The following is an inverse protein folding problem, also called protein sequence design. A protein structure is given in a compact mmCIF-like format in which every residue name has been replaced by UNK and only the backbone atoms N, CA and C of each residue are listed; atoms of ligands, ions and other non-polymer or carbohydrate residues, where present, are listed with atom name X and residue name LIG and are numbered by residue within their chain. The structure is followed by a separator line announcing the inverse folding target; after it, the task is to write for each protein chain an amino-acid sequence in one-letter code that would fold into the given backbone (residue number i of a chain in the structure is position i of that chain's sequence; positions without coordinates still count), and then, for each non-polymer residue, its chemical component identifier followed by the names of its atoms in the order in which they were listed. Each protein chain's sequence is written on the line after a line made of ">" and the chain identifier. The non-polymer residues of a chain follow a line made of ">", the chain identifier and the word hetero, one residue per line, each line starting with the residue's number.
data_IF_765827719221
#
_entry.id   IF_765827719221
#
_cell.length_a   1.000
_cell.length_b   1.000
_cell.length_c   1.000
_cell.angle_alpha   90.00
_cell.angle_beta   90.00
_cell.angle_gamma   90.00
#
_symmetry.space_group_name_H-M   'P 1'
#
loop_
_entity.id
_entity.type
_entity.pdbx_description
1 polymer ?
#
# COMPACT_ATOMS: atom_id res chain seq x y z
N UNK A 1 -7.58 3.47 23.40
CA UNK A 1 -7.41 2.45 22.71
C UNK A 1 -7.46 1.73 23.26
N UNK A 2 -8.31 0.31 22.58
CA UNK A 2 -8.07 -1.43 23.38
C UNK A 2 -7.65 -1.79 21.87
N UNK A 3 -6.74 -2.30 22.16
CA UNK A 3 -6.08 -3.67 21.07
C UNK A 3 -5.84 -4.41 21.26
N UNK A 4 -6.63 -6.01 19.79
CA UNK A 4 -6.15 -7.28 20.01
C UNK A 4 -5.74 -7.72 18.89
N UNK A 5 -4.27 -8.09 19.28
CA UNK A 5 -3.73 -8.72 18.13
C UNK A 5 -3.03 -10.22 18.05
N UNK A 6 -3.76 -11.09 16.89
CA UNK A 6 -3.00 -12.99 17.27
C UNK A 6 -2.69 -12.95 15.88
N UNK A 7 -1.65 -13.93 15.64
CA UNK A 7 -0.96 -13.83 14.29
C UNK A 7 0.35 -15.53 14.33
N UNK A 8 0.52 -15.70 13.37
CA UNK A 8 0.76 -17.26 13.10
C UNK A 8 2.42 -16.59 12.33
N UNK A 9 3.20 -17.41 12.51
CA UNK A 9 4.57 -17.38 11.41
C UNK A 9 4.71 -18.94 11.32
N UNK A 10 5.23 -19.35 10.27
CA UNK A 10 5.55 -20.47 9.97
C UNK A 10 6.82 -20.11 8.44
N UNK A 11 7.96 -21.05 9.04
CA UNK A 11 9.41 -20.36 8.21
C UNK A 11 9.70 -21.96 8.51
N UNK A 12 10.19 -22.95 7.12
CA UNK A 12 10.60 -23.54 7.15
C UNK A 12 11.62 -23.89 5.15
N UNK A 13 12.61 -24.35 5.14
CA UNK A 13 13.17 -24.37 3.94
C UNK A 13 12.46 -24.03 2.94
N UNK A 14 12.85 -22.58 2.73
CA UNK A 14 12.09 -21.72 1.64
C UNK A 14 10.93 -21.29 1.51
N UNK A 15 10.83 -21.43 2.57
CA UNK A 15 8.91 -20.48 2.48
C UNK A 15 8.45 -20.23 3.85
N UNK A 16 8.48 -19.03 3.77
CA UNK A 16 7.85 -18.83 5.27
C UNK A 16 6.30 -18.07 4.59
N UNK A 17 5.18 -18.35 5.66
CA UNK A 17 3.85 -17.92 5.76
C UNK A 17 3.86 -17.00 6.84
N UNK A 18 3.18 -16.04 6.65
CA UNK A 18 2.62 -15.12 7.95
C UNK A 18 0.97 -15.11 7.51
N UNK A 19 0.47 -14.91 9.33
CA UNK A 19 -1.08 -14.67 8.79
C UNK A 19 -1.00 -13.96 10.24
N UNK A 20 -2.13 -12.50 10.20
CA UNK A 20 -2.57 -12.14 11.91
C UNK A 20 -3.87 -11.27 11.57
N UNK A 21 -4.12 -11.45 12.42
CA UNK A 21 -5.80 -10.92 12.98
C UNK A 21 -5.86 -9.73 13.65
N UNK A 22 -6.34 -8.66 13.63
CA UNK A 22 -6.29 -7.56 14.54
C UNK A 22 -7.61 -7.18 14.98
N UNK A 23 -7.75 -6.21 15.77
CA UNK A 23 -8.95 -5.87 16.23
C UNK A 23 -8.70 -4.51 17.29
N UNK A 24 -8.86 -3.26 16.55
CA UNK A 24 -8.95 -2.23 17.89
C UNK A 24 -10.11 -1.20 18.15
N UNK A 25 -10.03 -0.75 18.88
CA UNK A 25 -11.31 0.15 19.04
C UNK A 25 -10.52 1.80 19.64
N UNK A 26 -10.76 2.40 18.86
CA UNK A 26 -10.63 3.72 19.23
C UNK A 26 -11.58 4.77 19.57
N UNK A 27 -11.46 5.34 21.12
CA UNK A 27 -12.18 6.56 21.78
C UNK A 27 -11.88 7.66 21.52
N UNK A 28 -12.48 8.71 21.64
CA UNK A 28 -11.95 10.31 21.94
C UNK A 28 -10.82 10.50 20.48
N UNK A 29 -11.42 10.11 19.43
CA UNK A 29 -10.15 10.15 18.00
C UNK A 29 -10.44 11.82 17.75
N UNK A 30 -9.26 12.49 17.71
CA UNK A 30 -9.22 14.39 17.35
C UNK A 30 -9.47 13.78 15.56
N UNK A 31 -10.25 14.58 14.99
CA UNK A 31 -10.45 14.30 13.55
C UNK A 31 -10.80 16.35 13.44
N UNK A 32 -10.83 16.46 11.85
CA UNK A 32 -11.32 17.70 11.20
C UNK A 32 -12.69 16.80 10.51
N UNK A 33 -13.17 17.62 10.69
CA UNK A 33 -14.91 17.48 10.25
C UNK A 33 -15.82 18.26 9.66
N UNK A 34 -16.37 18.32 8.95
CA UNK A 34 -18.01 19.32 8.44
C UNK A 34 -18.49 18.99 8.60
N UNK A 35 -19.67 19.55 8.99
CA UNK A 35 -21.05 19.45 8.55
C UNK A 35 -21.60 20.33 7.17
N UNK A 36 -20.36 20.57 6.29
CA UNK A 36 -21.04 21.20 5.06
C UNK A 36 -21.38 22.64 5.03
N UNK A 37 -20.80 23.41 6.35
CA UNK A 37 -20.64 24.61 6.20
C UNK A 37 -19.95 25.56 5.99
N UNK A 38 -20.35 26.68 5.03
CA UNK A 38 -18.99 27.20 4.43
C UNK A 38 -19.05 28.70 4.99
N UNK A 39 -17.66 29.25 5.26
CA UNK A 39 -17.24 30.43 5.13
C UNK A 39 -18.02 31.54 4.60
N UNK A 40 -17.61 32.64 5.11
CA UNK A 40 -18.06 34.21 4.46
C UNK A 40 -17.36 34.26 2.88
N UNK A 41 -16.35 33.69 2.36
CA UNK A 41 -15.50 33.26 1.26
C UNK A 41 -16.31 31.87 0.33
N UNK A 42 -17.02 31.19 1.66
CA UNK A 42 -17.57 30.00 0.48
C UNK A 42 -16.99 28.86 0.20
N UNK A 43 -15.66 28.49 1.14
CA UNK A 43 -15.27 27.85 1.49
C UNK A 43 -15.93 26.80 2.64
N UNK A 44 -15.31 25.54 2.64
CA UNK A 44 -16.45 24.13 3.53
C UNK A 44 -15.48 24.66 4.61
N UNK A 45 -16.63 24.69 5.62
CA UNK A 45 -15.44 25.14 7.51
C UNK A 45 -15.08 23.79 7.93
N UNK A 46 -14.00 23.39 8.18
CA UNK A 46 -13.72 22.03 9.17
C UNK A 46 -13.65 22.45 10.30
N UNK A 47 -13.61 21.88 11.09
CA UNK A 47 -13.43 21.71 12.78
C UNK A 47 -12.92 20.64 13.17
N UNK A 48 -11.57 21.12 13.99
CA UNK A 48 -10.96 20.25 14.89
C UNK A 48 -11.94 19.59 16.35
N UNK A 49 -12.21 18.30 16.22
CA UNK A 49 -13.31 17.98 17.17
C UNK A 49 -12.64 16.53 17.64
N UNK A 50 -12.84 15.98 19.39
CA UNK A 50 -12.85 14.79 19.40
C UNK A 50 -14.36 13.91 19.21
N UNK A 51 -13.83 13.34 18.02
CA UNK A 51 -14.79 12.51 17.25
C UNK A 51 -15.10 10.79 17.55
N UNK A 52 -16.04 10.93 18.14
CA UNK A 52 -16.82 9.64 18.15
C UNK A 52 -15.62 8.28 18.54
N UNK A 53 -16.32 7.15 18.18
CA UNK A 53 -15.52 6.08 18.32
C UNK A 53 -15.73 5.66 16.80
N UNK A 54 -14.44 4.51 16.18
CA UNK A 54 -13.64 3.80 15.24
C UNK A 54 -13.81 2.83 16.06
N UNK A 55 -14.14 1.61 15.21
CA UNK A 55 -13.14 0.14 15.25
C UNK A 55 -13.08 -0.44 14.37
N UNK A 56 -11.91 -0.63 14.24
CA UNK A 56 -11.01 -1.82 13.33
C UNK A 56 -11.12 -2.87 13.10
N UNK A 57 -11.40 -3.50 12.27
CA UNK A 57 -11.31 -5.11 12.17
C UNK A 57 -10.21 -5.14 11.05
N UNK A 58 -9.17 -5.80 10.66
CA UNK A 58 -8.41 -6.08 9.67
C UNK A 58 -7.51 -7.94 10.27
N UNK A 59 -7.23 -8.18 8.55
CA UNK A 59 -6.76 -9.10 8.52
C UNK A 59 -5.09 -8.91 7.95
N UNK A 60 -3.98 -9.33 7.94
CA UNK A 60 -2.62 -9.55 7.25
C UNK A 60 -2.57 -10.75 6.51
N UNK A 61 -1.47 -11.47 5.16
CA UNK A 61 -1.44 -12.51 5.13
C UNK A 61 -0.34 -12.23 4.12
N UNK A 62 0.85 -12.82 4.31
CA UNK A 62 1.95 -12.83 3.39
C UNK A 62 2.44 -14.94 3.50
N UNK A 63 3.02 -14.76 1.62
CA UNK A 63 3.65 -15.71 1.19
C UNK A 63 5.04 -15.88 0.73
N UNK A 64 5.70 -16.32 1.20
CA UNK A 64 7.14 -16.00 -0.20
C UNK A 64 7.69 -16.82 0.14
N UNK A 65 8.81 -17.38 -1.38
CA UNK A 65 9.21 -18.94 -1.70
C UNK A 65 10.79 -17.93 -1.87
N UNK A 66 11.47 -18.83 -1.65
CA UNK A 66 12.91 -18.67 -1.75
C UNK A 66 13.19 -19.71 -2.66
N UNK A 67 12.76 -19.66 -4.03
CA UNK A 67 13.11 -20.77 -5.21
C UNK A 67 14.37 -21.30 -5.46
N UNK A 68 15.37 -20.50 -5.23
CA UNK A 68 16.35 -21.41 -5.11
C UNK A 68 16.49 -22.85 -4.01
N UNK A 69 16.04 -22.70 -2.90
CA UNK A 69 16.00 -23.13 -1.92
C UNK A 69 15.20 -24.50 -2.28
N UNK A 70 13.40 -24.07 -2.93
CA UNK A 70 12.55 -25.13 -3.27
C UNK A 70 12.93 -25.75 -4.69
N UNK A 71 13.38 -24.96 -5.49
CA UNK A 71 14.10 -25.80 -6.55
C UNK A 71 15.18 -25.83 -6.92
N UNK A 72 16.19 -26.91 -6.39
CA UNK A 72 17.43 -26.20 -6.28
C UNK A 72 18.48 -26.71 -7.80
N UNK A 73 17.61 -27.26 -8.38
CA UNK A 73 18.15 -27.60 -10.06
C UNK A 73 17.89 -26.45 -10.55
N UNK A 74 17.46 -25.51 -10.75
CA UNK A 74 17.00 -24.24 -11.70
C UNK A 74 17.69 -23.08 -10.72
N UNK A 75 17.73 -21.87 -11.73
CA UNK A 75 18.80 -20.83 -10.72
C UNK A 75 17.99 -19.42 -12.09
N UNK A 76 16.96 -19.60 -12.69
CA UNK A 76 15.99 -18.38 -13.13
C UNK A 76 15.26 -17.86 -12.17
N UNK A 77 14.26 -18.44 -11.58
CA UNK A 77 13.70 -17.97 -10.44
C UNK A 77 13.80 -18.11 -9.42
N UNK A 78 13.98 -16.65 -8.35
CA UNK A 78 15.16 -16.75 -7.15
C UNK A 78 13.63 -16.60 -6.23
N UNK A 79 12.99 -15.76 -6.20
CA UNK A 79 11.76 -15.38 -5.37
C UNK A 79 10.48 -15.32 -5.97
N UNK A 80 9.80 -15.43 -4.98
CA UNK A 80 8.21 -15.39 -5.50
C UNK A 80 7.39 -14.88 -3.96
N UNK A 81 6.68 -13.88 -3.85
CA UNK A 81 6.13 -13.32 -2.76
C UNK A 81 5.03 -12.76 -3.04
N UNK A 82 3.82 -13.01 -2.18
CA UNK A 82 2.64 -12.46 -2.39
C UNK A 82 2.07 -11.74 -0.76
N UNK A 83 1.40 -10.73 -0.73
CA UNK A 83 1.14 -10.71 0.44
C UNK A 83 -0.32 -9.32 0.70
N UNK A 84 -1.25 -10.05 1.43
CA UNK A 84 -2.56 -9.14 1.22
C UNK A 84 -3.21 -8.72 2.66
N UNK A 85 -3.37 -7.47 2.82
CA UNK A 85 -4.27 -7.17 3.82
C UNK A 85 -5.87 -6.21 3.29
N UNK A 86 -6.47 -6.18 3.97
CA UNK A 86 -7.89 -6.24 4.47
C UNK A 86 -8.16 -5.58 5.69
N UNK A 87 -8.83 -4.41 5.89
CA UNK A 87 -8.88 -3.60 6.55
C UNK A 87 -10.78 -3.56 6.46
N UNK A 88 -11.71 -3.42 7.87
CA UNK A 88 -12.83 -3.59 7.85
C UNK A 88 -12.95 -1.94 9.15
N UNK A 89 -13.52 -1.07 8.34
CA UNK A 89 -13.20 0.21 9.67
C UNK A 89 -14.98 0.10 9.69
N UNK A 90 -15.49 0.26 11.00
CA UNK A 90 -16.74 0.29 11.31
C UNK A 90 -16.87 1.74 12.28
N UNK A 91 -17.69 2.88 11.71
CA UNK A 91 -17.73 4.22 12.56
C UNK A 91 -18.92 3.98 13.51
N UNK A 92 -19.21 4.13 14.58
CA UNK A 92 -19.90 3.92 15.82
C UNK A 92 -20.89 5.01 15.87
N UNK A 93 -20.09 6.46 16.09
CA UNK A 93 -21.15 7.62 15.72
C UNK A 93 -21.28 8.00 14.16
N UNK A 94 -22.54 8.59 14.19
CA UNK A 94 -22.54 9.03 12.64
C UNK A 94 -23.48 10.62 12.87
N UNK A 95 -23.07 11.19 13.39
CA UNK A 95 -24.01 12.81 13.30
C UNK A 95 -23.97 13.38 11.78
N UNK A 96 -24.00 12.82 10.73
CA UNK A 96 -23.59 13.78 9.62
C UNK A 96 -22.29 14.30 9.26
N UNK A 97 -21.35 14.03 10.13
CA UNK A 97 -20.15 15.21 9.77
C UNK A 97 -19.37 14.42 8.51
N UNK A 98 -18.86 14.84 7.68
CA UNK A 98 -18.13 14.22 6.77
C UNK A 98 -16.20 14.37 7.45
N UNK A 99 -15.49 13.44 7.82
CA UNK A 99 -14.61 13.31 8.29
C UNK A 99 -13.36 13.86 7.28
N UNK A 100 -12.26 14.14 7.26
CA UNK A 100 -11.21 14.39 6.61
C UNK A 100 -10.34 13.36 6.68
N UNK A 101 -9.66 12.58 7.70
CA UNK A 101 -8.96 11.67 7.75
C UNK A 101 -9.28 9.95 8.50
N UNK A 102 -10.43 10.31 8.92
CA UNK A 102 -10.83 8.78 9.90
C UNK A 102 -11.26 7.75 9.42
N UNK A 103 -11.85 8.54 8.21
CA UNK A 103 -12.82 7.66 7.02
C UNK A 103 -11.96 6.90 5.85
N UNK A 104 -10.87 7.92 5.73
CA UNK A 104 -10.06 7.21 4.16
C UNK A 104 -9.10 7.01 4.76
N UNK A 105 -9.35 5.13 4.81
CA UNK A 105 -8.44 3.88 4.72
C UNK A 105 -8.33 3.23 3.66
N UNK A 106 -7.02 2.51 4.15
CA UNK A 106 -6.87 1.53 2.63
C UNK A 106 -7.62 -0.06 2.73
N UNK A 107 -8.32 -0.12 2.39
CA UNK A 107 -9.48 -1.10 2.86
C UNK A 107 -9.28 -2.77 2.12
N UNK A 108 -8.40 -2.33 0.90
CA UNK A 108 -7.89 -3.72 0.53
C UNK A 108 -6.14 -3.64 0.01
N UNK A 109 -5.40 -3.71 0.14
CA UNK A 109 -3.95 -4.30 -0.98
C UNK A 109 -3.27 -5.50 -0.68
N UNK A 110 -2.92 -5.85 -2.12
CA UNK A 110 -2.63 -6.97 -2.53
C UNK A 110 -1.14 -6.36 -3.30
N UNK A 111 0.22 -6.96 -2.81
CA UNK A 111 1.40 -6.99 -3.36
C UNK A 111 1.73 -8.03 -3.81
N UNK A 112 2.36 -8.65 -5.07
CA UNK A 112 3.12 -9.62 -5.35
C UNK A 112 5.08 -8.98 -5.59
N UNK A 113 5.43 -9.82 -5.75
CA UNK A 113 6.97 -9.75 -5.95
C UNK A 113 7.69 -11.13 -6.52
N UNK A 114 8.34 -10.69 -8.18
CA UNK A 114 8.79 -11.85 -9.08
C UNK A 114 10.32 -10.97 -8.73
N UNK A 115 11.25 -12.30 -8.44
CA UNK A 115 12.65 -12.14 -8.91
C UNK A 115 13.25 -12.62 -9.43
N UNK A 116 14.08 -12.78 -10.75
CA UNK A 116 14.40 -13.43 -11.26
C UNK A 116 16.08 -13.26 -12.03
N UNK A 117 17.19 -14.23 -11.85
CA UNK A 117 18.51 -14.05 -12.50
C UNK A 117 18.45 -14.20 -13.45
N UNK A 118 18.58 -13.68 -14.76
CA UNK A 118 18.65 -13.68 -16.40
C UNK A 118 19.72 -14.07 -16.56
N UNK A 119 20.84 -13.56 -16.26
CA UNK A 119 22.71 -13.92 -16.03
C UNK A 119 23.18 -13.44 -15.26
N UNK A 120 24.36 -14.32 -14.45
CA UNK A 120 25.42 -14.34 -13.68
C UNK A 120 25.04 -13.32 -12.39
N UNK A 121 24.98 -12.24 -13.05
CA UNK A 121 24.65 -11.13 -12.15
C UNK A 121 24.28 -10.20 -12.63
N UNK A 122 22.81 -10.49 -13.35
CA UNK A 122 21.93 -9.63 -13.68
C UNK A 122 20.58 -10.19 -13.51
N UNK A 123 19.59 -9.34 -12.37
CA UNK A 123 18.56 -9.39 -11.99
C UNK A 123 17.34 -9.40 -12.57
N UNK A 124 16.43 -9.61 -12.55
CA UNK A 124 14.85 -8.83 -12.88
C UNK A 124 14.02 -8.97 -11.97
N UNK A 125 13.51 -7.71 -11.47
CA UNK A 125 12.64 -7.82 -10.41
C UNK A 125 11.08 -7.21 -11.03
N UNK A 126 9.87 -7.87 -10.73
CA UNK A 126 8.88 -7.14 -10.94
C UNK A 126 7.84 -7.18 -9.15
N UNK A 127 6.86 -5.60 -9.45
CA UNK A 127 6.57 -6.10 -8.02
C UNK A 127 4.99 -4.88 -8.80
N UNK A 128 4.28 -6.23 -8.30
CA UNK A 128 2.96 -5.74 -8.85
C UNK A 128 2.05 -4.79 -7.22
N UNK A 129 1.06 -3.55 -7.05
CA UNK A 129 0.69 -3.38 -6.30
C UNK A 129 -0.97 -3.57 -6.54
N UNK A 130 -1.54 -3.91 -5.95
CA UNK A 130 -2.85 -3.43 -6.12
C UNK A 130 -3.98 -2.46 -4.69
N UNK A 131 -4.77 -1.87 -4.54
CA UNK A 131 -5.16 -1.20 -3.74
C UNK A 131 -6.44 -0.47 -4.20
N UNK A 132 -7.33 -0.35 -2.89
CA UNK A 132 -8.89 -0.06 -2.66
C UNK A 132 -8.44 0.83 -1.28
N UNK A 133 -8.84 2.26 -1.63
CA UNK A 133 -8.79 3.06 -0.86
C UNK A 133 -10.11 3.50 0.04
N UNK A 134 -10.95 3.28 0.95
CA UNK A 134 -12.41 3.78 0.97
C UNK A 134 -12.55 5.19 1.27
N UNK A 135 -13.28 5.87 1.35
CA UNK A 135 -13.90 7.73 1.22
C UNK A 135 -13.61 8.67 0.05
N UNK A 136 -13.49 9.59 -0.03
CA UNK A 136 -13.68 10.38 -0.80
C UNK A 136 -12.60 11.50 -1.22
N UNK A 137 -12.59 12.11 -1.82
CA UNK A 137 -11.49 13.46 -2.30
C UNK A 137 -12.49 14.40 -3.00
N UNK A 138 -12.12 15.93 -3.08
CA UNK A 138 -12.35 16.78 -3.70
C UNK A 138 -11.47 17.07 -4.86
N UNK A 139 -11.98 16.90 -6.29
CA UNK A 139 -11.17 16.91 -6.89
C UNK A 139 -11.12 18.45 -7.65
N UNK A 140 -10.11 18.58 -9.01
CA UNK A 140 -9.92 20.30 -9.34
C UNK A 140 -11.34 21.15 -9.87
N UNK A 141 -12.16 20.50 -10.13
CA UNK A 141 -13.50 21.11 -10.46
C UNK A 141 -14.65 21.22 -8.92
N UNK A 142 -14.13 20.62 -7.63
CA UNK A 142 -14.89 21.21 -6.66
C UNK A 142 -15.94 20.19 -6.47
N UNK A 143 -15.52 19.02 -7.20
CA UNK A 143 -16.41 17.72 -7.10
C UNK A 143 -16.24 16.58 -6.31
N UNK A 144 -16.76 16.08 -5.25
CA UNK A 144 -16.88 15.24 -4.49
C UNK A 144 -16.39 13.65 -5.32
N UNK A 145 -15.64 12.85 -5.61
CA UNK A 145 -14.67 12.09 -6.21
C UNK A 145 -14.52 10.65 -5.06
N UNK A 146 -14.78 9.58 -5.74
CA UNK A 146 -14.31 8.47 -4.26
C UNK A 146 -13.17 8.04 -5.08
N UNK A 147 -12.45 7.30 -4.41
CA UNK A 147 -11.35 6.48 -4.78
C UNK A 147 -11.67 5.55 -5.51
N UNK A 148 -11.04 5.62 -6.74
CA UNK A 148 -10.96 4.39 -7.89
C UNK A 148 -10.04 3.27 -7.34
N UNK A 149 -10.83 2.02 -7.22
CA UNK A 149 -9.22 0.53 -7.19
C UNK A 149 -8.29 0.85 -8.27
N UNK A 150 -7.04 0.29 -8.02
CA UNK A 150 -5.73 0.76 -8.79
C UNK A 150 -4.76 -0.64 -8.99
N UNK A 151 -4.36 -0.56 -9.93
CA UNK A 151 -3.16 -1.41 -9.84
C UNK A 151 -1.69 -0.70 -10.88
N UNK A 152 -0.51 -0.97 -10.00
CA UNK A 152 0.56 -0.78 -10.79
C UNK A 152 1.36 -1.40 -10.68
N UNK A 153 2.48 -1.44 -11.85
CA UNK A 153 3.47 -2.52 -11.95
C UNK A 153 4.67 -1.53 -12.12
N UNK A 154 5.43 -2.37 -11.35
CA UNK A 154 7.15 -1.82 -10.90
C UNK A 154 7.86 -2.54 -11.28
N UNK A 155 9.00 -2.44 -12.69
CA UNK A 155 9.91 -3.13 -12.61
C UNK A 155 11.52 -2.89 -12.19
N UNK A 156 11.99 -3.48 -11.69
CA UNK A 156 14.21 -2.76 -11.37
C UNK A 156 14.80 -4.22 -12.25
N UNK A 157 15.70 -3.64 -13.09
CA UNK A 157 17.15 -4.65 -13.38
C UNK A 157 18.16 -4.34 -12.95
N UNK A 158 19.08 -5.19 -12.26
CA UNK A 158 19.87 -5.00 -11.35
C UNK A 158 21.50 -5.47 -11.78
N UNK A 159 22.26 -5.25 -12.33
CA UNK A 159 23.83 -5.64 -12.15
C UNK A 159 24.83 -5.65 -11.16
N UNK A 160 24.61 -6.65 -10.38
CA UNK A 160 25.88 -7.08 -9.74
C UNK A 160 27.19 -7.31 -9.80
N UNK A 161 28.04 -6.06 -9.74
CA UNK A 161 29.56 -6.52 -9.32
C UNK A 161 30.38 -6.17 -8.64
N UNK A 162 31.47 -7.11 -8.28
CA UNK A 162 32.14 -7.24 -7.25
C UNK A 162 32.22 -5.75 -6.48
N UNK A 163 32.65 -4.97 -7.04
CA UNK A 163 32.41 -3.59 -6.27
C UNK A 163 31.64 -2.76 -6.59
N UNK A 164 30.67 -2.75 -7.74
CA UNK A 164 29.55 -1.90 -7.90
C UNK A 164 28.19 -2.87 -8.10
N UNK A 165 27.30 -1.76 -8.02
CA UNK A 165 25.91 -2.08 -8.29
C UNK A 165 25.56 -0.92 -9.58
N UNK A 166 24.82 -1.11 -10.71
CA UNK A 166 24.05 -0.80 -11.18
C UNK A 166 22.52 -1.32 -11.40
N UNK A 167 21.50 -0.19 -11.78
CA UNK A 167 20.32 -0.58 -12.04
C UNK A 167 19.63 0.28 -12.42
N UNK A 168 18.71 0.04 -13.20
CA UNK A 168 17.27 0.63 -14.18
C UNK A 168 16.23 -0.15 -13.59
N UNK A 169 15.31 1.38 -12.83
CA UNK A 169 14.19 1.16 -12.18
C UNK A 169 13.19 1.44 -13.49
N UNK A 170 12.04 1.13 -13.90
CA UNK A 170 10.70 1.75 -14.37
C UNK A 170 9.82 1.70 -13.45
N UNK A 171 9.21 2.52 -13.17
CA UNK A 171 7.68 2.92 -12.15
C UNK A 171 6.62 2.96 -12.94
N UNK A 172 5.10 2.30 -12.19
CA UNK A 172 4.46 2.39 -13.17
C UNK A 172 3.98 2.39 -14.89
N UNK A 173 4.84 0.63 -14.78
CA UNK A 173 5.39 0.62 -15.89
C UNK A 173 3.97 0.66 -17.75
N UNK A 174 3.16 0.59 -17.01
CA UNK A 174 2.03 0.68 -17.81
C UNK A 174 1.18 1.86 -17.56
N UNK A 175 1.61 2.78 -16.93
CA UNK A 175 1.65 4.61 -16.98
C UNK A 175 -0.29 4.42 -16.40
N UNK A 176 -0.49 3.57 -15.24
CA UNK A 176 -1.58 3.86 -14.74
C UNK A 176 -1.80 4.78 -14.34
N UNK A 177 -3.02 5.95 -14.29
CA UNK A 177 -3.49 6.83 -13.66
C UNK A 177 -4.13 6.60 -12.83
N UNK A 178 -4.16 6.95 -11.45
CA UNK A 178 -4.38 7.16 -9.96
C UNK A 178 -4.53 8.24 -9.31
N UNK A 179 -5.16 8.29 -8.04
CA UNK A 179 -4.71 8.86 -7.50
C UNK A 179 -4.83 8.67 -5.50
N UNK A 180 -3.77 8.41 -4.85
CA UNK A 180 -3.82 7.49 -3.95
C UNK A 180 -4.31 8.35 -2.81
N UNK A 181 -3.89 9.64 -2.18
CA UNK A 181 -4.72 9.94 -1.34
C UNK A 181 -4.30 11.48 -1.63
N UNK A 182 -5.70 12.07 -0.71
CA UNK A 182 -5.83 13.68 -0.94
C UNK A 182 -6.07 13.67 -2.40
N UNK A 183 -6.34 14.58 -2.94
CA UNK A 183 -6.30 15.30 -4.76
C UNK A 183 -5.12 14.97 -5.36
N UNK A 184 -4.11 14.00 -5.09
CA UNK A 184 -2.53 14.39 -5.56
C UNK A 184 -2.47 12.98 -6.74
N UNK A 185 -3.02 13.71 -7.87
CA UNK A 185 -2.49 12.93 -8.96
C UNK A 185 -1.03 11.96 -8.90
N UNK A 186 -0.94 11.10 -9.36
CA UNK A 186 0.36 10.20 -9.08
C UNK A 186 1.34 9.91 -10.57
N UNK A 187 2.31 10.05 -10.28
CA UNK A 187 3.09 10.32 -11.88
C UNK A 187 2.82 8.80 -12.71
N UNK A 188 2.76 8.95 -13.91
CA UNK A 188 2.36 7.77 -14.91
C UNK A 188 3.69 7.27 -15.05
N UNK A 189 4.04 6.34 -16.13
CA UNK A 189 5.32 5.84 -16.03
C UNK A 189 6.78 6.42 -16.22
N UNK A 190 7.53 5.96 -15.33
CA UNK A 190 9.01 6.95 -15.10
C UNK A 190 9.77 6.31 -14.85
N UNK A 191 11.34 6.33 -15.18
CA UNK A 191 12.32 5.61 -14.90
C UNK A 191 13.54 5.98 -14.30
N UNK A 192 14.64 5.72 -13.45
CA UNK A 192 15.24 5.70 -12.85
C UNK A 192 16.63 4.61 -13.22
N UNK A 193 17.94 5.66 -12.90
CA UNK A 193 19.24 4.65 -12.90
C UNK A 193 19.88 5.15 -11.97
N UNK A 194 20.46 4.02 -11.44
CA UNK A 194 21.33 4.37 -10.23
C UNK A 194 22.65 3.75 -10.20
N UNK A 195 24.15 3.89 -9.49
CA UNK A 195 25.13 3.37 -9.14
C UNK A 195 25.82 3.46 -8.29
N UNK A 196 25.55 2.14 -7.29
CA UNK A 196 26.53 2.00 -5.92
C UNK A 196 27.59 1.35 -6.01
N UNK A 197 28.52 2.29 -5.27
CA UNK A 197 29.92 1.25 -5.12
C UNK A 197 29.71 0.86 -3.96
N UNK A 198 30.63 -0.37 -3.52
CA UNK A 198 31.15 -0.87 -2.40
C UNK A 198 32.71 -0.91 -2.31
N UNK A 199 32.60 -0.07 -1.42
CA UNK A 199 34.20 0.32 -0.83
C UNK A 199 34.66 -0.58 0.22
#
# INVERSE_FOLDING_TARGET
>A
LSAFEAGVKYDNKGITAKASLYWNNHKNLIDWISDGTLDANGAVLWKSVNFGKIKHFGTEASLDFDLYQLLPSQRFFKKFGVAYSYIHQKKVDNQGYVSKYALEYLKNKFVSNLQLNLWRNLDLGFYYRFQHRMGNYIDTNNQRQSYKSYGVVDSRMTWNAKKWTAYVEANNLFGAHYVDYGNVPQPGAWVVAGVSLNL
#
